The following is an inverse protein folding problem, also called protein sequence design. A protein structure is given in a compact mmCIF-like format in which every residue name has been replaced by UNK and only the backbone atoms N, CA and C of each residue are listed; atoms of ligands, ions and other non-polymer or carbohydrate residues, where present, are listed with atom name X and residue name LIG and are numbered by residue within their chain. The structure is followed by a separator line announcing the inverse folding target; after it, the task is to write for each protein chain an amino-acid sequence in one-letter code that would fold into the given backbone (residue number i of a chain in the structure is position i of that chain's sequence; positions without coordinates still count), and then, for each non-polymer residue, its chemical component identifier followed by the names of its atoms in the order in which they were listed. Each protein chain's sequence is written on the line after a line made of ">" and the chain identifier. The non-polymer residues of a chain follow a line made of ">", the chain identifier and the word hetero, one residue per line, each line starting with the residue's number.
data_IF_626495688584
#
_entry.id   IF_626495688584
#
_cell.length_a   1.000
_cell.length_b   1.000
_cell.length_c   1.000
_cell.angle_alpha   90.00
_cell.angle_beta   90.00
_cell.angle_gamma   90.00
#
_symmetry.space_group_name_H-M   'P 1'
#
loop_
_entity.id
_entity.type
_entity.pdbx_description
1 polymer ?
#
# COMPACT_ATOMS: atom_id res chain seq x y z
N UNK A 1 -0.78 -24.76 4.60
CA UNK A 1 -1.31 -23.70 3.45
C UNK A 1 -1.71 -24.44 2.43
N UNK A 2 -2.98 -23.47 2.14
CA UNK A 2 -3.75 -24.03 0.81
C UNK A 2 -3.06 -23.29 -0.22
N UNK A 3 -2.70 -23.93 -1.53
CA UNK A 3 -2.28 -22.72 -2.86
C UNK A 3 -3.15 -21.69 -2.85
N UNK A 4 -4.59 -21.56 -3.01
CA UNK A 4 -5.40 -20.30 -3.07
C UNK A 4 -4.84 -19.50 -1.78
N UNK A 5 -4.92 -19.72 -0.70
CA UNK A 5 -4.60 -18.66 0.65
C UNK A 5 -3.39 -17.95 0.22
N UNK A 6 -2.08 -19.13 -0.12
CA UNK A 6 -0.55 -18.41 -0.39
C UNK A 6 -0.54 -17.54 -1.52
N UNK A 7 -1.21 -17.62 -2.32
CA UNK A 7 -1.66 -16.83 -3.64
C UNK A 7 -2.06 -15.28 -3.54
N UNK A 8 -3.23 -15.59 -2.25
CA UNK A 8 -3.72 -14.37 -1.93
C UNK A 8 -3.12 -13.47 -1.03
N UNK A 9 -2.04 -14.02 -0.24
CA UNK A 9 -0.94 -13.50 0.55
C UNK A 9 0.11 -13.20 0.20
N UNK A 10 0.55 -13.61 -1.08
CA UNK A 10 1.59 -13.21 -2.01
C UNK A 10 0.97 -11.86 -3.09
N UNK A 11 -0.40 -11.61 -3.44
CA UNK A 11 -0.88 -10.50 -4.13
C UNK A 11 -1.11 -9.36 -3.26
N UNK A 12 -1.53 -9.22 -1.93
CA UNK A 12 -1.03 -8.41 -0.98
C UNK A 12 0.15 -8.14 -0.67
N UNK A 13 0.90 -8.89 -0.60
CA UNK A 13 2.19 -8.89 -0.40
C UNK A 13 2.53 -7.50 -1.30
N UNK A 14 2.65 -8.01 -2.53
CA UNK A 14 2.84 -7.62 -4.10
C UNK A 14 2.72 -5.87 -3.99
N UNK A 15 1.39 -5.80 -3.66
CA UNK A 15 0.74 -4.65 -3.97
C UNK A 15 0.99 -3.85 -2.13
N UNK A 16 1.13 -3.93 -1.38
CA UNK A 16 1.77 -3.37 0.01
C UNK A 16 3.24 -3.18 -0.57
N UNK A 17 4.41 -3.59 -1.60
CA UNK A 17 5.28 -2.86 -1.94
C UNK A 17 5.45 -2.26 -2.88
N UNK A 18 3.87 -2.43 -4.17
CA UNK A 18 3.87 -1.01 -4.50
C UNK A 18 2.96 -0.35 -4.25
N UNK A 19 2.59 -0.18 -3.48
CA UNK A 19 2.28 1.44 -2.14
C UNK A 19 3.53 1.82 -1.51
N UNK A 20 4.21 0.75 -1.48
CA UNK A 20 5.35 1.56 -0.45
C UNK A 20 6.15 2.19 -1.67
N UNK A 21 6.96 1.58 -2.48
CA UNK A 21 7.50 2.53 -3.64
C UNK A 21 6.28 3.73 -4.34
N UNK A 22 5.02 3.96 -4.38
CA UNK A 22 4.45 5.15 -4.68
C UNK A 22 4.75 6.22 -3.52
N UNK A 23 4.91 5.67 -2.03
CA UNK A 23 4.94 6.57 -1.02
C UNK A 23 6.42 7.15 -1.35
N UNK A 24 7.57 6.47 -1.55
CA UNK A 24 8.79 6.58 -1.47
C UNK A 24 8.76 7.98 -2.82
N UNK A 25 8.28 7.44 -3.79
CA UNK A 25 8.31 8.60 -5.20
C UNK A 25 7.18 9.58 -4.82
N UNK A 26 6.38 9.60 -3.92
CA UNK A 26 5.80 10.84 -3.58
C UNK A 26 6.51 11.55 -2.57
N UNK A 27 7.19 11.07 -1.43
CA UNK A 27 8.29 11.69 -0.61
C UNK A 27 8.90 12.18 -1.58
N UNK A 28 9.96 11.55 -2.68
CA UNK A 28 11.07 11.98 -3.29
C UNK A 28 10.57 13.80 -4.11
N UNK A 29 9.20 13.41 -4.80
CA UNK A 29 9.10 14.90 -5.01
C UNK A 29 8.54 15.87 -4.05
N UNK A 30 8.31 15.40 -3.40
CA UNK A 30 7.64 16.45 -2.31
C UNK A 30 9.34 17.11 -1.72
N UNK A 31 10.15 16.30 -0.93
CA UNK A 31 11.76 16.88 -0.98
C UNK A 31 12.25 17.45 -2.15
N UNK A 32 11.55 17.44 -3.33
CA UNK A 32 12.61 17.91 -4.30
C UNK A 32 11.86 19.49 -4.71
N UNK A 33 10.57 19.31 -4.21
CA UNK A 33 10.01 20.74 -4.54
C UNK A 33 10.04 21.53 -3.80
N UNK A 34 10.87 21.34 -2.09
CA UNK A 34 10.96 22.09 -0.99
C UNK A 34 12.68 22.36 -1.14
N UNK A 35 13.61 21.20 -1.63
CA UNK A 35 14.90 21.51 -1.44
C UNK A 35 15.00 22.34 -2.68
N UNK A 36 14.58 21.89 -3.51
CA UNK A 36 15.46 22.83 -5.05
C UNK A 36 14.42 23.87 -5.54
N UNK A 37 13.45 24.28 -4.66
CA UNK A 37 12.20 25.30 -5.33
C UNK A 37 11.72 25.07 -6.46
N UNK A 38 12.09 23.77 -6.92
CA UNK A 38 11.03 23.55 -8.33
C UNK A 38 9.98 23.64 -7.92
N UNK A 39 9.29 24.57 -8.98
CA UNK A 39 8.08 24.23 -9.53
C UNK A 39 7.77 22.66 -9.47
N UNK A 40 7.65 21.68 -8.67
CA UNK A 40 7.05 19.93 -9.12
C UNK A 40 5.69 20.41 -9.27
N UNK A 41 4.89 20.03 -10.95
CA UNK A 41 3.64 20.22 -10.96
C UNK A 41 2.79 19.86 -10.05
N UNK A 42 1.78 20.24 -9.43
CA UNK A 42 1.01 19.83 -8.31
C UNK A 42 -0.12 18.34 -8.89
N UNK A 43 -0.08 18.51 -10.20
CA UNK A 43 -0.42 17.22 -10.83
C UNK A 43 0.35 16.45 -10.93
N UNK A 44 1.30 16.14 -10.36
CA UNK A 44 2.26 15.10 -10.19
C UNK A 44 2.77 14.28 -8.94
N UNK A 45 2.56 15.53 -7.91
CA UNK A 45 1.76 15.14 -6.37
C UNK A 45 0.42 14.72 -6.37
N UNK A 46 -0.45 15.00 -6.82
CA UNK A 46 -1.87 14.48 -6.60
C UNK A 46 -2.09 13.43 -7.57
N UNK A 47 -1.07 13.33 -9.04
CA UNK A 47 -1.13 11.68 -8.90
C UNK A 47 -0.79 10.80 -8.29
N UNK A 48 0.37 10.75 -7.54
CA UNK A 48 1.25 10.15 -5.94
C UNK A 48 -0.40 9.73 -5.39
N UNK A 49 -0.85 10.59 -4.86
CA UNK A 49 -1.74 10.82 -3.63
C UNK A 49 -2.37 9.49 -4.20
N UNK A 50 -3.43 10.13 -5.08
CA UNK A 50 -4.36 9.03 -6.02
C UNK A 50 -3.91 7.91 -6.18
N UNK A 51 -2.57 7.28 -6.50
CA UNK A 51 -1.84 6.18 -6.67
C UNK A 51 -2.09 5.14 -5.08
N UNK A 52 -1.19 6.23 -4.02
CA UNK A 52 -1.79 5.24 -2.99
C UNK A 52 -3.02 5.05 -2.03
N UNK A 53 -3.77 6.05 -2.12
CA UNK A 53 -5.29 5.84 -2.12
C UNK A 53 -6.09 4.41 -2.74
N UNK A 54 -5.87 4.28 -4.14
CA UNK A 54 -6.28 3.42 -4.97
C UNK A 54 -5.61 2.03 -4.39
N UNK A 55 -4.67 2.09 -4.03
CA UNK A 55 -3.65 1.04 -3.89
C UNK A 55 -4.01 0.47 -2.68
N UNK A 56 -4.49 1.08 -1.26
CA UNK A 56 -4.88 1.10 0.22
C UNK A 56 -6.45 0.47 -0.36
N UNK A 57 -6.55 0.95 -1.21
CA UNK A 57 -8.47 0.79 -1.24
C UNK A 57 -8.05 -0.85 -2.25
N UNK A 58 -7.34 -1.22 -2.86
CA UNK A 58 -7.48 -2.65 -3.63
C UNK A 58 -7.13 -3.12 -2.08
N UNK A 59 -6.05 -3.27 -1.71
CA UNK A 59 -4.88 -3.88 -0.50
C UNK A 59 -6.16 -4.34 0.68
N UNK A 60 -7.25 -3.44 1.16
CA UNK A 60 -8.44 -3.85 1.62
C UNK A 60 -9.36 -4.51 1.56
N UNK A 61 -9.62 -4.47 0.36
CA UNK A 61 -10.85 -5.33 -0.20
C UNK A 61 -10.09 -6.78 -0.41
N UNK A 62 -8.85 -6.86 -0.98
CA UNK A 62 -7.82 -8.17 -0.41
C UNK A 62 -7.96 -8.90 0.36
N UNK A 63 -7.73 -7.93 1.54
CA UNK A 63 -7.51 -8.63 3.24
C UNK A 63 -9.15 -9.11 3.18
N UNK A 64 -9.70 -8.11 3.37
CA UNK A 64 -11.09 -8.61 3.73
C UNK A 64 -11.43 -9.88 2.75
N UNK A 65 -11.29 -10.02 1.57
CA UNK A 65 -11.61 -11.48 1.02
C UNK A 65 -10.98 -12.63 1.41
N UNK A 66 -9.79 -12.90 1.73
CA UNK A 66 -8.78 -13.31 1.97
C UNK A 66 -9.27 -14.07 3.45
N UNK A 67 -9.88 -12.89 4.34
CA UNK A 67 -10.16 -13.24 5.81
C UNK A 67 -11.32 -14.26 5.50
N UNK A 68 -12.78 -13.69 4.60
CA UNK A 68 -13.83 -14.01 4.48
C UNK A 68 -13.68 -15.74 3.75
N UNK A 69 -12.84 -15.84 2.77
CA UNK A 69 -12.51 -16.90 2.07
C UNK A 69 -11.87 -18.41 2.99
N UNK A 70 -10.53 -18.20 3.68
CA UNK A 70 -9.72 -18.68 4.33
C UNK A 70 -9.77 -18.44 5.44
N UNK A 71 -9.88 -17.65 6.53
CA UNK A 71 -10.23 -17.86 7.97
C UNK A 71 -8.51 -18.20 8.66
N UNK A 72 -7.50 -17.36 7.93
CA UNK A 72 -6.21 -17.44 8.03
C UNK A 72 -6.24 -17.42 9.38
N UNK A 73 -5.40 -18.26 9.75
CA UNK A 73 -4.69 -18.24 11.46
C UNK A 73 -2.66 -18.53 11.86
N UNK A 74 -2.65 -17.95 13.49
CA UNK A 74 -1.77 -17.95 13.30
C UNK A 74 -0.18 -16.71 12.76
N UNK A 75 0.30 -17.40 11.52
CA UNK A 75 1.39 -16.66 11.16
C UNK A 75 0.67 -15.77 10.36
N UNK A 76 -0.09 -16.56 9.36
CA UNK A 76 -1.24 -15.77 8.09
C UNK A 76 -1.87 -14.71 8.47
N UNK A 77 -3.09 -15.01 9.67
CA UNK A 77 -3.62 -14.14 10.20
C UNK A 77 -2.77 -12.58 10.99
N UNK A 78 -1.72 -13.13 11.32
CA UNK A 78 -0.46 -11.57 12.13
C UNK A 78 0.03 -11.38 10.45
N UNK A 79 0.21 -11.63 9.18
CA UNK A 79 0.28 -11.52 7.82
C UNK A 79 -0.36 -10.00 7.61
N UNK A 80 -1.70 -10.80 7.35
CA UNK A 80 -2.63 -9.83 6.77
C UNK A 80 -3.09 -8.74 7.69
N UNK A 81 -3.14 -8.70 9.18
CA UNK A 81 -3.32 -7.97 10.03
C UNK A 81 -2.75 -6.92 10.24
N UNK A 82 -0.75 -6.68 10.32
CA UNK A 82 -0.20 -6.08 9.65
C UNK A 82 0.40 -5.74 8.14
N UNK A 83 -0.09 -6.12 7.42
CA UNK A 83 -0.17 -5.47 6.42
C UNK A 83 -1.21 -4.48 6.32
N UNK A 84 -2.73 -4.70 7.13
CA UNK A 84 -3.56 -3.38 6.88
C UNK A 84 -2.72 -2.07 7.98
N UNK A 85 -2.08 -2.77 8.72
CA UNK A 85 -1.55 -1.43 9.67
C UNK A 85 -0.35 -0.88 8.75
N UNK A 86 0.70 -1.11 7.85
CA UNK A 86 1.31 -0.87 7.08
C UNK A 86 0.87 -0.10 5.94
N UNK A 87 -0.24 -0.82 5.60
CA UNK A 87 -1.39 0.22 4.33
C UNK A 87 -1.54 1.71 4.99
N UNK A 88 -1.58 1.99 6.19
CA UNK A 88 -2.63 3.38 6.64
C UNK A 88 -1.19 3.69 7.09
N UNK A 89 -0.30 3.13 7.44
CA UNK A 89 1.05 3.78 8.04
C UNK A 89 1.63 4.76 6.35
N UNK A 90 1.61 3.69 5.45
CA UNK A 90 1.90 4.14 3.81
C UNK A 90 0.88 5.35 3.28
N UNK A 91 -0.09 5.30 3.75
CA UNK A 91 -0.90 6.69 2.99
C UNK A 91 -0.82 7.23 3.87
N UNK A 92 -0.44 7.75 5.18
CA UNK A 92 -0.08 8.95 6.26
C UNK A 92 1.02 9.10 5.89
N UNK A 93 2.06 8.94 4.88
CA UNK A 93 3.04 8.89 4.47
C UNK A 93 2.96 9.48 3.01
N UNK A 94 1.83 9.24 2.46
CA UNK A 94 1.55 10.28 1.12
C UNK A 94 0.44 11.31 1.30
N UNK A 95 -0.07 11.62 2.23
CA UNK A 95 -0.87 12.54 3.22
C UNK A 95 0.55 13.71 3.64
#
# INVERSE_FOLDING_TARGET
>A
MTEPLSRDLTEIKRHVLAMASAAEEALGLALAAYTQRAAVPAISLANAEAKIDRLQLEIDEEIIQCLALHQPVAGDLRFVTSAMRIVNDLERIGD
#
